data_IF_175339041929
#
_entry.id   IF_175339041929
#
_cell.length_a   1.000
_cell.length_b   1.000
_cell.length_c   1.000
_cell.angle_alpha   90.00
_cell.angle_beta   90.00
_cell.angle_gamma   90.00
#
_symmetry.space_group_name_H-M   'P 1'
#
loop_
_entity.id
_entity.type
_entity.pdbx_description
1 polymer ?
#
# COMPACT_ATOMS: atom_id res chain seq x y z
N UNK A 1 -19.37 -3.05 10.26
CA UNK A 1 -18.93 -1.87 9.30
C UNK A 1 -17.68 -2.44 8.50
N UNK A 2 -17.66 -3.05 7.14
CA UNK A 2 -16.58 -3.26 6.67
C UNK A 2 -15.95 -2.39 6.08
N UNK A 3 -14.86 -2.07 6.58
CA UNK A 3 -14.24 -1.02 5.64
C UNK A 3 -13.87 -1.65 3.95
N UNK A 4 -13.75 -1.39 3.08
CA UNK A 4 -13.35 -1.75 1.71
C UNK A 4 -11.63 -1.21 1.16
N UNK A 5 -10.88 -1.77 1.68
CA UNK A 5 -9.80 -2.20 1.04
C UNK A 5 -9.29 -2.42 -0.29
N UNK A 6 -9.71 -1.28 -1.05
CA UNK A 6 -8.74 -2.14 -2.38
C UNK A 6 -7.80 -2.80 -2.48
N UNK A 7 -7.74 -3.62 -3.13
CA UNK A 7 -6.37 -4.44 -3.33
C UNK A 7 -6.98 -4.66 -4.51
N UNK A 8 -6.33 -4.70 -5.74
CA UNK A 8 -6.47 -4.95 -7.24
C UNK A 8 -6.39 -6.47 -7.87
N UNK A 9 -6.32 -7.25 -6.47
CA UNK A 9 -5.80 -8.73 -6.82
C UNK A 9 -6.61 -9.30 -5.51
N UNK A 10 -7.70 -10.70 -5.71
CA UNK A 10 -8.09 -11.04 -4.85
C UNK A 10 -6.27 -12.11 -3.78
N UNK A 11 -7.03 -11.36 -2.70
CA UNK A 11 -5.84 -12.79 -1.99
C UNK A 11 -6.37 -14.34 -1.68
N UNK A 12 -5.46 -15.34 -1.71
CA UNK A 12 -5.54 -16.36 -1.43
C UNK A 12 -6.47 -16.77 -0.39
N UNK A 13 -6.60 -16.14 0.70
CA UNK A 13 -7.75 -16.24 1.92
C UNK A 13 -9.26 -15.80 0.83
N UNK A 14 -9.35 -14.78 0.24
CA UNK A 14 -10.95 -14.15 -0.37
C UNK A 14 -11.19 -15.38 -1.58
N UNK A 15 -10.10 -16.06 -2.33
CA UNK A 15 -10.24 -17.18 -3.01
C UNK A 15 -11.57 -18.41 -2.95
N UNK A 16 -10.61 -19.03 -1.60
CA UNK A 16 -11.49 -19.72 -0.35
C UNK A 16 -12.22 -19.10 0.49
N UNK A 17 -12.62 -18.17 0.36
CA UNK A 17 -13.76 -17.24 0.85
C UNK A 17 -13.65 -17.69 2.61
N UNK A 18 -12.42 -17.28 3.27
CA UNK A 18 -12.09 -18.11 4.26
C UNK A 18 -11.58 -16.62 4.73
N UNK A 19 -11.64 -16.23 5.99
CA UNK A 19 -10.40 -15.22 7.00
C UNK A 19 -9.26 -15.29 6.86
N UNK A 20 -8.35 -14.84 7.05
CA UNK A 20 -6.66 -14.53 7.03
C UNK A 20 -6.48 -15.20 7.90
N UNK A 21 -7.64 -15.45 9.63
CA UNK A 21 -7.35 -16.02 10.84
C UNK A 21 -7.74 -17.42 10.63
N UNK A 22 -8.31 -18.08 9.53
CA UNK A 22 -9.09 -19.35 9.89
C UNK A 22 -7.77 -20.47 9.72
N UNK A 23 -8.57 -21.45 10.63
CA UNK A 23 -8.08 -22.73 10.83
C UNK A 23 -7.61 -23.42 9.67
N UNK A 24 -6.84 -24.21 9.66
CA UNK A 24 -6.32 -25.15 8.50
C UNK A 24 -7.45 -26.23 7.94
N UNK A 25 -8.37 -26.60 9.27
CA UNK A 25 -9.83 -27.37 8.81
C UNK A 25 -10.79 -26.70 8.17
N UNK A 26 -10.78 -25.13 8.50
CA UNK A 26 -11.71 -24.43 8.07
C UNK A 26 -11.31 -24.27 6.38
N UNK A 27 -10.28 -23.91 6.07
CA UNK A 27 -9.25 -23.46 4.95
C UNK A 27 -9.73 -24.81 3.87
N UNK A 28 -9.59 -25.91 4.96
CA UNK A 28 -9.72 -27.25 4.04
C UNK A 28 -11.48 -27.35 3.71
N UNK A 29 -12.00 -27.58 4.65
CA UNK A 29 -13.55 -27.78 4.14
C UNK A 29 -13.97 -27.06 3.18
N UNK A 30 -13.31 -25.01 3.18
CA UNK A 30 -13.97 -24.41 2.06
C UNK A 30 -13.45 -24.61 0.76
N UNK A 31 -12.17 -24.85 0.87
CA UNK A 31 -11.42 -25.99 -0.04
C UNK A 31 -12.37 -26.34 -1.29
N UNK A 32 -12.62 -28.08 -0.72
CA UNK A 32 -13.78 -28.60 -0.76
C UNK A 32 -14.72 -28.00 -1.76
N UNK A 33 -15.59 -27.68 -0.54
CA UNK A 33 -16.34 -26.62 -1.30
C UNK A 33 -16.11 -25.90 -2.43
N UNK A 34 -15.25 -24.97 -2.85
CA UNK A 34 -14.86 -24.22 -3.66
C UNK A 34 -14.30 -25.01 -5.02
N UNK A 35 -13.69 -26.21 -5.08
CA UNK A 35 -13.47 -27.01 -5.60
C UNK A 35 -14.50 -27.06 -6.54
N UNK A 36 -15.13 -28.18 -5.57
CA UNK A 36 -16.50 -28.46 -6.09
C UNK A 36 -17.63 -27.85 -6.61
N UNK A 37 -17.54 -26.59 -6.76
CA UNK A 37 -18.36 -25.55 -6.89
C UNK A 37 -17.76 -25.02 -8.32
N UNK A 38 -16.29 -24.94 -8.19
CA UNK A 38 -16.23 -24.75 -10.27
C UNK A 38 -15.37 -25.89 -11.11
N UNK A 39 -15.62 -27.39 -10.48
CA UNK A 39 -15.22 -28.50 -11.50
C UNK A 39 -16.21 -28.49 -12.31
N UNK A 40 -15.38 -28.11 -14.04
CA UNK A 40 -15.99 -27.97 -14.78
C UNK A 40 -17.08 -29.70 -15.65
N UNK A 41 -16.81 -30.75 -14.35
CA UNK A 41 -18.04 -31.89 -14.66
C UNK A 41 -19.10 -31.49 -14.22
N UNK A 42 -19.46 -30.46 -13.23
CA UNK A 42 -20.44 -29.79 -12.98
C UNK A 42 -21.15 -29.14 -14.02
N UNK A 43 -20.50 -28.48 -14.86
CA UNK A 43 -20.63 -27.47 -16.26
C UNK A 43 -21.39 -28.74 -17.24
N UNK A 44 -20.89 -29.77 -17.50
CA UNK A 44 -21.52 -30.29 -18.55
C UNK A 44 -23.05 -30.94 -18.30
N UNK A 45 -23.39 -31.03 -17.43
CA UNK A 45 -25.06 -30.83 -16.85
C UNK A 45 -25.67 -29.58 -17.08
N UNK A 46 -25.44 -28.01 -16.76
CA UNK A 46 -26.37 -27.47 -16.82
C UNK A 46 -25.86 -25.94 -17.55
N UNK A 47 -26.30 -25.78 -18.74
CA UNK A 47 -25.95 -24.95 -20.37
C UNK A 47 -26.46 -23.18 -19.57
N UNK A 48 -26.34 -23.46 -17.85
CA UNK A 48 -26.73 -22.06 -17.56
C UNK A 48 -25.99 -21.81 -16.40
N UNK A 49 -24.98 -21.72 -16.65
CA UNK A 49 -23.55 -21.18 -15.97
C UNK A 49 -23.71 -19.25 -16.56
N UNK A 50 -23.94 -18.47 -15.43
CA UNK A 50 -23.60 -16.94 -16.51
C UNK A 50 -22.17 -16.11 -16.44
N UNK A 51 -21.02 -17.06 -16.66
CA UNK A 51 -20.03 -17.24 -16.38
C UNK A 51 -19.40 -17.38 -17.22
N UNK A 52 -18.71 -16.83 -18.48
CA UNK A 52 -17.87 -17.60 -19.18
C UNK A 52 -16.88 -18.64 -18.79
N UNK A 53 -16.78 -19.86 -19.50
CA UNK A 53 -16.31 -20.82 -19.50
C UNK A 53 -14.66 -20.77 -18.71
N UNK A 54 -14.05 -19.88 -19.39
CA UNK A 54 -12.71 -19.15 -19.41
C UNK A 54 -12.45 -18.99 -17.64
N UNK A 55 -13.14 -17.92 -17.35
CA UNK A 55 -13.47 -16.75 -15.80
C UNK A 55 -13.55 -18.66 -14.96
N UNK A 56 -14.64 -19.48 -15.39
CA UNK A 56 -14.53 -20.83 -14.52
C UNK A 56 -13.22 -21.30 -14.31
N UNK A 57 -12.74 -21.57 -15.56
CA UNK A 57 -11.09 -22.07 -15.38
C UNK A 57 -10.70 -21.44 -14.70
N UNK A 58 -10.41 -20.00 -14.71
CA UNK A 58 -9.38 -19.00 -13.85
C UNK A 58 -9.55 -19.33 -12.13
N UNK A 59 -10.85 -19.41 -12.20
CA UNK A 59 -11.15 -20.09 -10.55
C UNK A 59 -10.82 -20.81 -10.11
N UNK A 60 -11.18 -21.84 -10.55
CA UNK A 60 -10.36 -22.95 -10.79
C UNK A 60 -9.07 -23.23 -10.17
N UNK A 61 -8.28 -22.52 -11.23
CA UNK A 61 -6.77 -22.44 -11.29
C UNK A 61 -6.06 -21.86 -9.90
N UNK A 62 -7.24 -20.33 -9.39
CA UNK A 62 -6.84 -19.67 -8.51
C UNK A 62 -7.16 -20.81 -7.43
N UNK A 63 -7.75 -20.98 -7.23
CA UNK A 63 -8.70 -21.83 -5.90
C UNK A 63 -7.76 -23.07 -5.80
N UNK A 64 -6.82 -24.01 -6.54
CA UNK A 64 -6.07 -24.82 -6.50
C UNK A 64 -4.41 -24.21 -5.91
N UNK A 65 -4.33 -23.00 -6.64
CA UNK A 65 -3.33 -22.36 -6.37
C UNK A 65 -3.37 -21.59 -4.98
N UNK A 66 -4.18 -21.30 -4.49
CA UNK A 66 -4.80 -20.39 -3.15
C UNK A 66 -4.74 -21.74 -1.82
N UNK A 67 -4.78 -23.47 -2.59
CA UNK A 67 -4.68 -24.22 -1.84
C UNK A 67 -3.18 -24.85 -1.20
N UNK A 68 -2.92 -24.93 -2.57
CA UNK A 68 -0.91 -25.18 -2.40
C UNK A 68 -0.13 -24.26 -1.20
N UNK A 69 -0.53 -22.87 -1.07
CA UNK A 69 0.15 -22.09 -0.29
C UNK A 69 -0.52 -22.08 0.54
N UNK A 70 -1.77 -22.26 0.87
CA UNK A 70 -2.72 -22.61 2.50
C UNK A 70 -2.63 -23.75 3.29
N UNK A 71 -2.60 -24.75 2.73
CA UNK A 71 -2.49 -25.93 2.87
C UNK A 71 -1.21 -26.23 3.88
N UNK A 72 -0.13 -25.76 3.52
CA UNK A 72 1.17 -26.29 4.67
C UNK A 72 1.42 -25.23 5.78
N UNK A 73 1.22 -25.48 6.27
CA UNK A 73 1.84 -24.23 7.37
C UNK A 73 2.91 -23.13 7.07
N UNK A 74 4.14 -23.73 6.76
CA UNK A 74 5.21 -23.05 5.86
C UNK A 74 5.34 -22.05 4.84
N UNK A 75 4.41 -22.79 3.86
CA UNK A 75 4.04 -22.06 3.04
C UNK A 75 3.10 -20.76 2.65
N UNK A 76 1.98 -20.99 4.15
CA UNK A 76 0.98 -19.85 4.90
C UNK A 76 1.72 -19.11 5.19
N UNK A 77 3.05 -19.60 6.25
CA UNK A 77 3.88 -18.30 7.16
C UNK A 77 4.51 -17.32 6.14
N UNK A 78 4.98 -18.19 4.96
CA UNK A 78 5.83 -17.32 3.98
C UNK A 78 4.82 -16.42 3.03
N UNK A 79 3.34 -17.05 3.12
CA UNK A 79 2.51 -16.03 1.91
C UNK A 79 2.07 -14.30 3.27
N UNK A 80 1.92 -15.43 4.54
CA UNK A 80 1.72 -13.96 5.49
C UNK A 80 2.84 -12.84 5.29
N UNK A 81 3.85 -13.53 5.25
CA UNK A 81 5.01 -12.75 5.30
C UNK A 81 5.64 -11.52 3.98
N UNK A 82 5.21 -12.11 3.10
CA UNK A 82 4.66 -11.82 1.75
C UNK A 82 3.61 -10.78 2.07
N UNK A 83 2.15 -10.93 1.89
CA UNK A 83 0.86 -10.35 2.34
C UNK A 83 1.15 -9.24 3.28
N UNK A 84 1.53 -9.22 4.11
CA UNK A 84 2.28 -8.42 5.09
C UNK A 84 2.92 -7.29 4.76
N UNK A 85 4.17 -7.83 4.50
CA UNK A 85 5.12 -6.80 3.76
C UNK A 85 4.84 -6.19 2.54
N UNK A 86 3.68 -6.45 1.47
CA UNK A 86 3.22 -5.81 0.56
C UNK A 86 2.16 -4.94 1.13
N UNK A 87 1.86 -5.18 2.68
CA UNK A 87 0.67 -4.09 3.26
C UNK A 87 1.65 -3.51 3.46
N UNK A 88 2.31 -3.38 4.22
CA UNK A 88 3.83 -2.88 5.42
C UNK A 88 4.84 -2.01 4.18
N UNK A 89 4.64 -2.05 2.77
CA UNK A 89 5.74 -1.70 2.13
C UNK A 89 5.02 -0.13 1.83
N UNK A 90 4.18 0.19 2.64
CA UNK A 90 3.56 1.91 3.02
C UNK A 90 4.57 2.12 4.37
N UNK A 91 4.94 1.62 4.74
CA UNK A 91 5.75 1.99 5.83
C UNK A 91 6.96 1.61 6.02
N UNK A 92 7.69 1.55 5.80
CA UNK A 92 9.61 1.04 5.71
C UNK A 92 9.98 2.05 5.69
N UNK A 93 10.07 3.04 6.58
CA UNK A 93 10.61 4.50 6.37
C UNK A 93 11.84 4.28 6.43
N UNK A 94 13.01 4.74 5.79
CA UNK A 94 14.45 4.44 5.91
C UNK A 94 15.16 5.68 6.81
N UNK A 95 14.40 6.79 6.44
CA UNK A 95 14.79 8.11 8.05
C UNK A 95 14.01 9.08 7.68
N UNK A 96 13.62 9.78 8.58
CA UNK A 96 12.80 11.00 8.83
C UNK A 96 13.79 12.38 8.46
N UNK A 97 13.14 13.21 7.78
CA UNK A 97 13.92 14.09 7.41
C UNK A 97 12.58 15.27 7.84
N UNK A 98 13.47 16.28 8.15
CA UNK A 98 12.20 17.27 8.82
C UNK A 98 12.91 18.91 7.12
N UNK A 99 11.29 19.16 7.23
CA UNK A 99 11.04 20.09 6.41
C UNK A 99 12.05 21.40 5.99
N UNK A 100 12.88 21.85 6.76
CA UNK A 100 13.88 22.70 7.75
C UNK A 100 15.12 22.07 6.75
N UNK A 101 15.29 20.80 6.35
CA UNK A 101 16.39 20.58 6.16
C UNK A 101 16.60 19.67 4.59
N UNK A 102 15.49 20.27 3.63
CA UNK A 102 15.63 20.43 2.24
C UNK A 102 15.76 21.33 1.71
N UNK A 103 16.18 20.77 1.00
CA UNK A 103 16.78 22.51 0.10
C UNK A 103 15.40 22.80 -1.02
N UNK A 104 15.43 23.73 -1.02
CA UNK A 104 14.65 24.78 -2.13
C UNK A 104 15.02 24.95 -3.30
N UNK A 105 14.34 24.49 -4.11
CA UNK A 105 14.95 25.00 -5.64
C UNK A 105 13.12 25.77 -6.18
N UNK A 106 13.55 26.83 -6.73
CA UNK A 106 12.67 27.41 -7.33
C UNK A 106 13.16 28.05 -8.94
N UNK A 107 12.54 27.40 -9.78
CA UNK A 107 12.07 27.35 -10.97
C UNK A 107 10.88 27.95 -11.46
N UNK A 108 11.33 29.49 -11.78
CA UNK A 108 9.88 30.40 -12.13
C UNK A 108 9.40 30.52 -11.23
N UNK A 109 7.76 30.52 -11.15
CA UNK A 109 6.97 30.54 -9.62
C UNK A 109 6.64 28.80 -8.82
N UNK A 110 7.27 28.26 -9.33
CA UNK A 110 7.27 26.69 -9.31
C UNK A 110 8.44 26.37 -8.03
N UNK A 111 8.02 25.78 -6.73
CA UNK A 111 8.67 25.76 -5.88
C UNK A 111 9.06 24.12 -5.72
N UNK A 112 10.29 24.11 -5.55
CA UNK A 112 10.54 22.28 -5.24
C UNK A 112 11.55 21.94 -4.35
N UNK A 113 10.81 21.41 -2.99
CA UNK A 113 11.30 20.88 -1.77
C UNK A 113 12.29 19.50 -2.71
N UNK A 114 13.74 19.23 -2.44
CA UNK A 114 14.92 18.55 -3.13
C UNK A 114 15.54 17.99 -1.41
N UNK A 115 15.78 16.70 -1.16
CA UNK A 115 16.29 16.52 -0.84
C UNK A 115 17.81 15.07 -0.79
N UNK A 116 18.92 15.11 -0.46
CA UNK A 116 19.62 13.92 -1.58
C UNK A 116 19.60 12.53 -0.74
N UNK A 117 19.31 11.50 -1.17
CA UNK A 117 19.47 10.42 -1.61
C UNK A 117 20.86 9.67 -1.32
N UNK A 118 21.17 8.55 -0.45
CA UNK A 118 21.88 7.81 -0.91
C UNK A 118 22.76 6.91 -1.85
N UNK A 119 21.18 6.63 -2.87
CA UNK A 119 22.15 6.39 -3.94
C UNK A 119 22.53 7.26 -4.60
N UNK A 120 22.55 8.84 -4.79
CA UNK A 120 22.78 9.82 -5.69
C UNK A 120 21.98 10.69 -6.19
N UNK A 121 20.88 10.11 -6.02
CA UNK A 121 19.40 10.84 -6.42
C UNK A 121 18.34 12.21 -5.00
N UNK A 122 17.84 12.33 -5.89
CA UNK A 122 16.72 13.22 -4.62
C UNK A 122 15.23 12.63 -4.42
N UNK A 123 14.84 12.71 -3.00
CA UNK A 123 13.56 13.14 -2.90
C UNK A 123 13.05 14.45 -2.92
N UNK A 124 12.15 14.25 -3.83
CA UNK A 124 11.17 15.94 -4.66
C UNK A 124 9.81 15.58 -4.43
N UNK A 125 9.28 16.54 -3.50
CA UNK A 125 7.70 17.11 -3.41
C UNK A 125 8.07 18.31 -3.73
N UNK A 126 6.56 18.78 -4.71
CA UNK A 126 6.25 20.03 -4.98
C UNK A 126 5.58 20.74 -3.83
N UNK A 127 5.53 22.33 -3.52
CA UNK A 127 4.71 22.69 -2.41
C UNK A 127 3.13 22.61 -2.86
N UNK A 128 2.82 22.33 -4.23
CA UNK A 128 1.52 22.11 -4.87
C UNK A 128 0.86 20.86 -4.17
N UNK A 129 1.94 20.22 -4.02
CA UNK A 129 1.23 18.67 -3.59
C UNK A 129 1.24 18.41 -2.40
N UNK A 130 1.92 19.82 -1.53
CA UNK A 130 1.86 19.84 0.16
C UNK A 130 0.43 20.61 0.28
N UNK A 131 0.23 21.56 -0.68
CA UNK A 131 -0.58 22.11 -0.69
C UNK A 131 -2.34 20.94 -0.82
N UNK A 132 -2.01 19.69 -1.68
CA UNK A 132 -3.17 18.83 -1.87
C UNK A 132 -3.42 18.01 -0.38
N UNK A 133 -2.00 17.63 0.22
CA UNK A 133 -2.22 16.80 1.44
C UNK A 133 -2.63 18.27 2.85
N UNK A 134 -3.31 19.23 2.36
CA UNK A 134 -3.43 20.28 3.01
C UNK A 134 -2.87 20.96 4.22
N UNK A 135 -1.25 20.82 3.13
CA UNK A 135 0.17 21.65 3.96
C UNK A 135 -0.13 23.20 3.71
N UNK A 136 -0.76 24.33 4.06
CA UNK A 136 -0.23 25.90 3.61
C UNK A 136 1.29 25.90 3.81
N UNK A 137 2.40 25.66 3.13
CA UNK A 137 3.52 26.06 3.18
C UNK A 137 3.73 28.00 3.14
N UNK A 138 4.32 28.65 3.49
CA UNK A 138 4.68 30.03 3.50
C UNK A 138 5.71 30.18 3.46
N UNK A 139 6.77 30.54 2.50
CA UNK A 139 8.13 30.91 2.12
C UNK A 139 8.91 32.20 2.77
N UNK A 140 8.81 32.44 3.73
CA UNK A 140 9.21 33.68 4.70
C UNK A 140 11.00 34.27 4.71
N UNK A 141 11.47 33.80 3.05
CA UNK A 141 13.06 33.52 3.49
C UNK A 141 13.97 33.22 4.09
N UNK A 142 13.81 31.93 3.68
CA UNK A 142 14.18 30.12 3.84
C UNK A 142 13.59 29.78 5.21
N UNK A 143 12.09 30.19 5.70
CA UNK A 143 11.32 29.15 6.49
C UNK A 143 10.57 29.12 6.38
N UNK A 144 9.87 28.31 6.74
CA UNK A 144 8.53 27.42 6.15
C UNK A 144 7.58 27.80 7.57
N UNK A 145 6.44 28.10 7.30
CA UNK A 145 5.50 28.11 8.35
C UNK A 145 4.13 27.39 7.91
N UNK A 146 3.89 26.89 8.86
CA UNK A 146 2.27 26.57 8.48
C UNK A 146 1.29 27.84 9.23
N UNK A 147 -0.15 27.36 8.24
CA UNK A 147 -0.70 28.81 8.27
C UNK A 147 -2.14 27.81 8.23
N UNK A 148 -2.33 27.20 9.04
CA UNK A 148 -3.78 26.77 9.93
C UNK A 148 -4.08 25.45 11.52
N UNK A 149 -4.41 26.62 11.78
CA UNK A 149 -5.82 25.92 13.23
C UNK A 149 -5.11 24.95 14.04
N UNK A 150 -4.97 23.67 13.62
CA UNK A 150 -5.39 22.66 14.41
C UNK A 150 -4.74 21.11 14.43
N UNK A 151 -3.31 20.65 13.46
CA UNK A 151 -2.61 20.13 13.55
C UNK A 151 -1.25 20.15 13.89
N UNK A 152 -0.93 19.68 14.59
CA UNK A 152 0.97 20.35 15.42
C UNK A 152 1.95 19.66 14.84
N UNK A 153 1.13 18.50 13.75
CA UNK A 153 2.24 17.55 12.88
C UNK A 153 2.05 17.00 11.61
N UNK A 154 2.39 17.41 10.61
CA UNK A 154 2.06 16.85 9.32
C UNK A 154 3.10 15.96 8.82
N UNK A 155 2.78 14.68 8.21
CA UNK A 155 4.37 13.78 7.80
C UNK A 155 3.92 13.96 6.51
N UNK A 156 4.49 13.39 5.55
CA UNK A 156 4.24 12.62 4.11
C UNK A 156 5.84 11.74 3.70
N UNK A 157 5.34 10.98 2.98
CA UNK A 157 6.16 9.75 2.34
C UNK A 157 6.78 9.95 0.94
N UNK A 158 7.67 10.01 0.91
CA UNK A 158 8.20 10.36 -0.19
C UNK A 158 9.05 9.24 -0.86
N UNK A 159 8.94 8.63 -2.32
CA UNK A 159 9.93 7.96 -2.87
C UNK A 159 10.77 8.23 -3.41
N UNK A 160 11.79 7.25 -3.26
CA UNK A 160 13.16 7.81 -4.63
C UNK A 160 12.52 7.12 -5.79
N UNK A 161 12.80 7.72 -7.13
CA UNK A 161 12.48 7.64 -8.34
C UNK A 161 13.85 6.75 -8.96
N UNK A 162 14.84 6.46 -8.32
CA UNK A 162 15.62 5.95 -9.08
C UNK A 162 16.72 4.42 -8.17
N UNK A 163 15.53 4.72 -6.69
CA UNK A 163 15.87 3.90 -5.74
C UNK A 163 14.44 3.22 -4.99
N UNK A 164 14.61 1.87 -4.70
CA UNK A 164 13.20 1.44 -3.85
C UNK A 164 13.01 2.32 -2.48
N UNK A 165 13.89 2.97 -1.88
CA UNK A 165 14.13 4.01 -0.43
C UNK A 165 12.72 5.01 -0.65
N UNK A 166 12.67 5.15 0.81
CA UNK A 166 11.18 5.50 1.13
C UNK A 166 11.55 6.72 2.63
N UNK A 167 11.16 8.06 2.62
CA UNK A 167 11.48 8.66 3.58
C UNK A 167 10.53 9.08 3.48
N UNK A 168 10.35 9.89 4.82
CA UNK A 168 9.11 10.63 5.83
C UNK A 168 9.96 12.07 6.31
N UNK A 169 9.25 12.66 5.49
CA UNK A 169 8.95 14.28 5.95
C UNK A 169 8.50 14.64 6.73
N UNK A 170 8.71 15.18 7.94
CA UNK A 170 8.19 15.56 9.24
C UNK A 170 7.87 17.34 9.03
N UNK A 171 6.95 17.48 9.24
CA UNK A 171 6.99 18.94 9.19
C UNK A 171 6.00 19.49 10.21
N UNK A 172 6.86 20.04 10.84
CA UNK A 172 5.96 20.43 12.39
C UNK A 172 5.41 21.94 12.27
N UNK A 173 4.87 22.06 12.95
CA UNK A 173 4.44 23.61 13.19
C UNK A 173 5.10 24.46 14.12
N UNK A 174 5.45 23.68 15.23
CA UNK A 174 6.28 24.46 16.20
C UNK A 174 7.65 24.38 16.02
N UNK A 175 8.23 25.76 15.32
CA UNK A 175 9.80 26.05 15.33
C UNK A 175 9.70 27.22 15.53
N UNK A 176 9.46 27.40 17.25
CA UNK A 176 9.80 29.14 17.51
C UNK A 176 11.56 29.37 18.01
N UNK A 177 11.92 30.34 16.77
CA UNK A 177 13.19 30.63 16.94
C UNK A 177 13.85 31.37 18.19
N UNK A 178 13.24 31.43 19.30
CA UNK A 178 13.37 32.01 20.14
C UNK A 178 13.38 30.98 21.47
N UNK A 179 14.44 30.45 22.24
CA UNK A 179 14.44 30.48 23.65
C UNK A 179 15.88 30.03 23.76
#
# INVERSE_FOLDING_TARGET
MLHPRNKSSRTHYEVLSVNENATYNEIKKNYKVAILSSHPDKLRGKSVTSFPIRIQQEIFLDVQKAWEVLSDPKSRENYDNILQASRNELEVVDNEIRLEEMMVQVDGDMKELSFPCRCGDFFLISLAELEELGVSVKNNGGHFSLTDGLTTQASVVLPCDSCSLKVRLIIDANYDPSI
#
